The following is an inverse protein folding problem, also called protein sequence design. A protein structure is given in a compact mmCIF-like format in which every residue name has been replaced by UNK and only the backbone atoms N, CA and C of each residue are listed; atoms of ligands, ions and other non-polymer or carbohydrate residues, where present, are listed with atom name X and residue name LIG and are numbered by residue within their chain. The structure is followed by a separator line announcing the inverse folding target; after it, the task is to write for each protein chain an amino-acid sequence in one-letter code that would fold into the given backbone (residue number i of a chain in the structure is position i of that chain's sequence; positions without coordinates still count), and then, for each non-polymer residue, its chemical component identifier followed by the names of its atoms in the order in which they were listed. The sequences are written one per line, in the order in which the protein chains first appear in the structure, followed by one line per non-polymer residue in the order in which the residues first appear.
data_IF_251909235510
#
_entry.id   IF_251909235510
#
_cell.length_a   1.000
_cell.length_b   1.000
_cell.length_c   1.000
_cell.angle_alpha   90.00
_cell.angle_beta   90.00
_cell.angle_gamma   90.00
#
_symmetry.space_group_name_H-M   'P 1'
#
loop_
_entity.id
_entity.type
_entity.pdbx_description
1 polymer ?
#
# COMPACT_ATOMS: atom_id res chain seq x y z
N UNK A 1 1.92 -26.52 -6.22
CA UNK A 1 0.94 -27.16 -5.52
C UNK A 1 1.83 -27.21 -3.90
N UNK A 2 0.71 -26.65 -2.95
CA UNK A 2 1.33 -26.52 -2.08
C UNK A 2 2.38 -25.23 -1.32
N UNK A 3 2.98 -24.74 -2.51
CA UNK A 3 3.16 -23.63 -2.26
C UNK A 3 2.19 -22.29 -1.37
N UNK A 4 2.88 -21.72 -0.95
CA UNK A 4 2.10 -20.56 0.32
C UNK A 4 2.14 -19.25 0.16
N UNK A 5 1.89 -18.15 0.32
CA UNK A 5 2.04 -16.39 0.58
C UNK A 5 1.04 -15.91 1.33
N UNK A 6 2.03 -15.12 2.24
CA UNK A 6 1.78 -14.64 3.50
C UNK A 6 1.83 -13.32 3.18
N UNK A 7 0.50 -12.53 4.27
CA UNK A 7 0.30 -11.01 4.49
C UNK A 7 0.11 -11.07 5.49
N UNK A 8 -0.06 -9.32 5.80
CA UNK A 8 -0.91 -9.10 7.26
C UNK A 8 -2.09 -8.73 6.33
N UNK A 9 -3.76 -9.11 7.01
CA UNK A 9 -4.81 -8.73 6.75
C UNK A 9 -5.67 -8.07 7.23
N UNK A 10 -6.25 -6.86 7.13
CA UNK A 10 -6.51 -6.18 5.42
C UNK A 10 -5.74 -5.44 4.99
N UNK A 11 -5.29 -5.89 3.79
CA UNK A 11 -4.59 -5.08 2.76
C UNK A 11 -5.04 -5.38 1.57
N UNK A 12 -3.69 -5.03 0.80
CA UNK A 12 -4.67 -4.43 -0.81
C UNK A 12 -5.52 -6.17 -1.30
N UNK A 13 -6.86 -5.69 -1.90
CA UNK A 13 -7.47 -6.90 -1.93
C UNK A 13 -6.65 -7.58 -3.32
N UNK A 14 -6.03 -7.20 -3.91
CA UNK A 14 -5.91 -8.06 -5.24
C UNK A 14 -4.50 -8.97 -5.20
N UNK A 15 -4.05 -9.34 -3.69
CA UNK A 15 -3.25 -10.08 -3.03
C UNK A 15 -3.80 -11.45 -3.01
N UNK A 16 -4.79 -11.67 -2.66
CA UNK A 16 -5.81 -12.77 -2.60
C UNK A 16 -5.82 -13.36 -3.84
N UNK A 17 -6.12 -12.17 -4.56
CA UNK A 17 -6.63 -12.43 -6.05
C UNK A 17 -5.52 -13.30 -6.79
N UNK A 18 -4.59 -12.67 -7.17
CA UNK A 18 -3.17 -13.19 -7.20
C UNK A 18 -2.51 -14.82 -6.71
N UNK A 19 -2.94 -14.89 -5.39
CA UNK A 19 -2.44 -15.88 -4.87
C UNK A 19 -3.57 -17.42 -5.52
N UNK A 20 -4.70 -17.08 -5.43
CA UNK A 20 -5.55 -18.05 -6.38
C UNK A 20 -5.56 -18.04 -7.15
N UNK A 21 -4.96 -17.29 -8.26
CA UNK A 21 -4.72 -17.00 -9.54
C UNK A 21 -3.68 -18.75 -9.79
N UNK A 22 -3.14 -18.77 -9.08
CA UNK A 22 -1.57 -19.48 -9.30
C UNK A 22 -1.78 -20.43 -8.16
N UNK A 23 -2.69 -20.76 -7.50
CA UNK A 23 -3.50 -22.01 -6.40
C UNK A 23 -2.17 -22.14 -5.45
N UNK A 24 -2.49 -21.06 -4.95
CA UNK A 24 -1.40 -21.17 -3.84
C UNK A 24 -2.33 -20.93 -2.41
N UNK A 25 -1.96 -21.42 -1.28
CA UNK A 25 -1.98 -21.42 -0.04
C UNK A 25 -2.42 -19.87 0.65
N UNK A 26 -2.91 -19.75 1.03
CA UNK A 26 -3.27 -18.00 1.68
C UNK A 26 -2.93 -18.39 3.10
N UNK A 27 -1.65 -17.70 3.66
CA UNK A 27 -1.14 -17.21 5.05
C UNK A 27 -1.65 -15.54 5.05
N UNK A 28 -3.06 -15.45 6.20
CA UNK A 28 -3.90 -14.22 6.28
C UNK A 28 -3.13 -14.08 7.93
N UNK A 29 -2.32 -13.34 8.65
CA UNK A 29 -2.30 -12.83 9.99
C UNK A 29 -3.11 -11.16 9.67
N UNK A 30 -3.39 -11.54 11.34
CA UNK A 30 -4.37 -10.36 11.47
C UNK A 30 -3.46 -8.34 11.63
N UNK A 31 -3.88 -7.67 11.50
CA UNK A 31 -3.46 -6.31 11.66
C UNK A 31 -3.39 -6.38 13.19
N UNK A 32 -2.38 -5.85 13.73
CA UNK A 32 -2.66 -5.29 15.40
C UNK A 32 -2.31 -3.72 15.19
N UNK A 33 -2.94 -3.21 15.70
CA UNK A 33 -3.81 -2.41 15.67
C UNK A 33 -3.73 -1.19 15.09
N UNK A 34 -4.67 -1.52 13.70
CA UNK A 34 -4.78 -1.50 12.21
C UNK A 34 -3.14 -1.32 11.33
N UNK A 35 -1.62 -1.60 12.20
CA UNK A 35 -0.66 -1.82 11.64
C UNK A 35 -0.13 -3.51 11.48
N UNK A 36 0.43 -3.17 10.11
CA UNK A 36 1.65 -5.31 10.22
C UNK A 36 1.80 -5.29 11.14
N UNK A 37 1.65 -6.38 11.43
CA UNK A 37 2.33 -7.17 13.10
C UNK A 37 3.45 -7.98 11.94
N UNK A 38 4.54 -7.40 11.50
CA UNK A 38 5.29 -8.13 11.31
C UNK A 38 6.51 -9.64 12.10
N UNK A 39 6.64 -9.15 13.47
CA UNK A 39 6.90 -10.77 14.10
C UNK A 39 5.72 -11.92 14.14
N UNK A 40 4.34 -11.09 13.92
CA UNK A 40 3.44 -13.18 14.01
C UNK A 40 3.34 -13.04 12.53
N UNK A 41 3.66 -12.27 11.24
CA UNK A 41 4.07 -12.71 9.97
C UNK A 41 4.89 -13.54 9.52
N UNK A 42 6.21 -13.21 10.25
CA UNK A 42 7.47 -14.09 10.61
C UNK A 42 7.17 -15.11 11.03
N UNK A 43 6.79 -15.33 12.16
CA UNK A 43 6.35 -16.33 12.73
C UNK A 43 5.52 -17.57 12.27
N UNK A 44 4.58 -16.96 11.20
CA UNK A 44 3.42 -17.90 10.36
C UNK A 44 4.22 -18.32 9.11
N UNK A 45 5.29 -17.86 8.20
CA UNK A 45 6.64 -18.15 7.54
C UNK A 45 7.22 -19.07 7.84
N UNK A 46 6.42 -20.26 6.55
CA UNK A 46 7.31 -21.80 7.12
C UNK A 46 8.08 -21.96 5.77
N UNK A 47 8.77 -23.26 5.41
CA UNK A 47 9.62 -23.77 4.37
C UNK A 47 8.79 -23.55 3.00
N UNK A 48 7.36 -23.77 3.26
CA UNK A 48 6.74 -23.74 2.36
C UNK A 48 5.94 -22.73 1.62
N UNK A 49 6.61 -21.41 2.40
CA UNK A 49 6.00 -19.91 1.80
C UNK A 49 7.09 -19.92 1.11
N UNK A 50 6.80 -19.07 0.01
CA UNK A 50 7.39 -18.67 -1.43
C UNK A 50 7.26 -17.24 -1.66
N UNK A 51 6.30 -16.49 -0.91
CA UNK A 51 6.20 -14.83 -0.60
C UNK A 51 5.42 -14.64 -0.01
N UNK A 52 6.28 -13.54 0.69
CA UNK A 52 5.34 -12.72 1.50
C UNK A 52 5.35 -11.11 1.21
N UNK A 53 3.96 -10.69 1.52
CA UNK A 53 3.69 -8.97 0.75
C UNK A 53 3.59 -8.20 2.29
N UNK A 54 4.48 -7.17 1.91
CA UNK A 54 4.44 -6.33 3.17
C UNK A 54 4.30 -4.90 2.11
N UNK A 55 3.01 -4.34 3.04
CA UNK A 55 2.76 -3.12 2.12
C UNK A 55 3.17 -1.76 3.19
N UNK A 56 3.65 -0.94 2.53
CA UNK A 56 4.06 0.04 3.46
C UNK A 56 4.43 1.69 2.60
N UNK A 57 3.16 2.22 2.84
CA UNK A 57 2.05 2.28 3.82
C UNK A 57 0.99 1.38 3.22
N UNK A 58 0.38 0.50 4.22
CA UNK A 58 -0.60 -0.17 4.31
C UNK A 58 -1.87 0.18 3.22
N UNK A 59 -2.64 -0.40 2.90
CA UNK A 59 -3.88 -0.09 1.99
C UNK A 59 -4.71 -1.12 2.60
N UNK A 60 -5.83 -0.96 3.40
CA UNK A 60 -6.52 0.33 3.06
C UNK A 60 -6.29 1.13 4.59
N UNK A 61 -5.51 0.50 5.55
CA UNK A 61 -5.32 1.53 6.96
C UNK A 61 -4.62 2.44 7.12
N UNK A 62 -3.17 2.70 5.72
CA UNK A 62 -2.62 3.92 5.69
C UNK A 62 -1.45 4.10 6.52
N UNK A 63 -1.21 2.68 7.55
CA UNK A 63 -0.02 2.74 8.62
C UNK A 63 0.89 2.46 7.94
N UNK A 64 2.19 2.69 8.68
CA UNK A 64 3.29 2.06 8.04
C UNK A 64 4.49 1.46 8.95
N UNK A 65 5.17 0.39 8.82
CA UNK A 65 5.96 0.01 9.57
C UNK A 65 7.42 0.53 9.32
N UNK A 66 7.97 0.97 10.59
CA UNK A 66 9.85 1.40 9.95
C UNK A 66 10.59 0.47 9.47
N UNK A 67 11.43 0.88 9.61
CA UNK A 67 12.74 0.69 8.38
C UNK A 67 13.32 -0.59 9.12
N UNK A 68 13.43 -0.33 10.35
CA UNK A 68 14.67 -1.19 11.50
C UNK A 68 13.56 -2.12 11.80
N UNK A 69 12.03 -2.41 11.63
CA UNK A 69 10.95 -3.25 11.84
C UNK A 69 11.26 -4.35 10.61
N UNK A 70 11.23 -3.62 9.05
CA UNK A 70 11.38 -4.21 8.14
C UNK A 70 12.74 -5.30 7.94
N UNK A 71 13.70 -4.53 8.61
CA UNK A 71 15.17 -5.16 8.61
C UNK A 71 15.06 -6.37 9.63
N UNK A 72 14.40 -6.24 10.17
CA UNK A 72 14.01 -7.53 11.70
C UNK A 72 13.64 -8.29 11.05
N UNK A 73 12.08 -8.32 10.16
CA UNK A 73 11.81 -8.98 9.46
C UNK A 73 12.76 -10.09 8.28
N UNK A 74 12.83 -8.85 7.61
CA UNK A 74 13.65 -9.67 6.42
C UNK A 74 15.02 -10.36 6.86
N UNK A 75 15.38 -10.62 8.24
CA UNK A 75 16.59 -11.40 8.73
C UNK A 75 15.63 -12.33 9.91
N UNK A 76 14.44 -12.33 9.68
CA UNK A 76 13.78 -13.97 10.72
C UNK A 76 12.92 -14.70 9.40
N UNK A 77 12.99 -13.96 8.36
CA UNK A 77 12.23 -14.90 7.00
C UNK A 77 13.41 -16.15 6.20
N UNK A 78 13.01 -17.28 6.11
CA UNK A 78 13.74 -18.06 5.07
C UNK A 78 13.99 -17.04 3.75
N UNK A 79 15.93 -17.60 3.67
CA UNK A 79 16.26 -16.63 2.14
C UNK A 79 15.48 -17.25 1.28
N UNK A 80 14.98 -18.20 0.66
CA UNK A 80 13.83 -18.89 0.28
C UNK A 80 12.54 -18.50 -0.40
N UNK A 81 12.39 -17.39 1.18
CA UNK A 81 10.83 -16.77 1.13
C UNK A 81 11.01 -15.60 -0.02
N UNK A 82 10.39 -14.90 -1.37
CA UNK A 82 10.79 -13.77 -1.54
C UNK A 82 9.83 -12.47 -0.91
N UNK A 83 10.24 -11.62 -0.31
CA UNK A 83 9.28 -10.82 0.09
C UNK A 83 9.10 -9.22 -0.50
N UNK A 84 7.76 -9.19 -1.01
CA UNK A 84 7.12 -8.32 -1.95
C UNK A 84 7.06 -7.27 -0.71
N UNK A 85 8.03 -5.39 -1.04
CA UNK A 85 7.61 -4.31 -0.21
C UNK A 85 6.98 -3.62 -1.30
N UNK A 86 5.44 -3.37 -1.37
CA UNK A 86 4.43 -2.79 -2.00
C UNK A 86 4.66 -1.17 -1.44
N UNK A 87 5.02 -0.47 -2.05
CA UNK A 87 5.75 1.26 -1.87
C UNK A 87 4.74 2.15 -2.63
N UNK A 88 3.70 1.17 -3.12
CA UNK A 88 2.86 2.35 -4.32
C UNK A 88 1.97 3.72 -3.35
N UNK A 89 2.17 4.10 -2.33
CA UNK A 89 2.19 5.43 -1.31
C UNK A 89 3.33 5.83 -0.59
N UNK A 90 4.82 5.15 -1.09
CA UNK A 90 5.83 5.75 -0.39
C UNK A 90 6.04 7.22 -0.65
N UNK A 91 5.61 7.96 -1.39
CA UNK A 91 6.07 9.83 -2.00
C UNK A 91 5.19 10.32 -0.78
N UNK A 92 4.09 9.87 -0.27
CA UNK A 92 3.34 10.07 0.47
C UNK A 92 3.81 10.68 2.65
N UNK A 93 4.48 9.39 2.46
CA UNK A 93 4.84 9.29 3.67
C UNK A 93 6.02 10.36 4.73
N UNK A 94 5.26 10.56 5.59
CA UNK A 94 6.00 11.62 6.37
C UNK A 94 7.12 11.36 8.14
N UNK A 95 6.52 9.69 8.21
CA UNK A 95 6.76 9.50 9.47
C UNK A 95 8.59 9.13 9.05
N UNK A 96 9.39 10.08 9.79
CA UNK A 96 10.65 9.51 10.44
C UNK A 96 11.95 8.05 10.05
N UNK A 97 10.52 7.60 10.78
CA UNK A 97 10.46 5.85 10.58
C UNK A 97 10.98 5.28 9.17
N UNK A 98 10.61 5.50 8.22
CA UNK A 98 10.44 5.09 7.10
C UNK A 98 11.26 5.89 6.42
N UNK A 99 12.53 5.20 6.32
CA UNK A 99 13.90 5.60 5.53
C UNK A 99 13.65 5.05 4.17
N UNK A 100 14.56 5.48 2.61
CA UNK A 100 14.62 4.91 1.87
C UNK A 100 15.40 3.29 1.59
N UNK A 101 13.94 2.18 0.85
CA UNK A 101 14.28 1.22 0.97
C UNK A 101 15.20 0.63 0.22
N UNK A 102 15.62 1.42 -0.52
CA UNK A 102 16.18 0.88 -2.24
C UNK A 102 17.65 0.50 -1.17
N UNK A 103 17.92 1.13 -0.29
CA UNK A 103 19.15 0.85 0.49
C UNK A 103 19.59 -0.55 1.02
N UNK A 104 18.14 -0.96 1.25
CA UNK A 104 18.04 -2.70 1.62
C UNK A 104 18.58 -3.78 0.89
N UNK A 105 18.32 -3.29 -0.70
CA UNK A 105 18.74 -4.17 -1.51
C UNK A 105 19.89 -5.29 -2.07
N UNK A 106 21.37 -4.16 -1.74
CA UNK A 106 22.58 -5.14 -1.58
C UNK A 106 22.87 -6.29 -0.37
N UNK A 107 21.79 -6.12 0.95
CA UNK A 107 22.08 -7.02 1.85
C UNK A 107 20.79 -7.94 1.83
N UNK A 108 19.91 -7.54 1.04
CA UNK A 108 18.65 -8.88 1.23
C UNK A 108 18.39 -9.32 -0.31
N UNK A 109 18.83 -10.37 -1.02
CA UNK A 109 18.54 -10.66 -2.29
C UNK A 109 17.33 -11.22 -2.37
N UNK A 110 16.40 -11.43 -1.11
CA UNK A 110 15.21 -12.22 -1.40
C UNK A 110 13.87 -10.85 -1.70
N UNK A 111 14.39 -9.49 -1.69
CA UNK A 111 13.57 -8.23 -1.22
C UNK A 111 13.48 -7.92 -2.47
N UNK A 112 12.33 -7.80 -2.94
CA UNK A 112 11.90 -7.24 -4.14
C UNK A 112 10.85 -5.98 -3.55
N UNK A 113 11.03 -4.61 -4.30
CA UNK A 113 10.33 -3.36 -3.80
C UNK A 113 9.59 -3.01 -5.30
N UNK A 114 8.15 -2.76 -4.97
CA UNK A 114 7.67 -2.13 -6.45
C UNK A 114 6.67 -1.00 -5.46
N UNK A 115 6.84 -0.22 -6.86
CA UNK A 115 6.41 1.40 -7.11
C UNK A 115 5.37 1.58 -8.12
N UNK A 116 4.65 2.62 -8.43
CA UNK A 116 3.54 2.76 -9.19
C UNK A 116 3.72 4.38 -9.63
N UNK A 117 3.30 4.27 -10.81
CA UNK A 117 3.00 5.57 -11.24
C UNK A 117 1.91 6.10 -11.14
N UNK A 118 0.22 5.21 -10.83
CA UNK A 118 -0.70 5.50 -10.43
C UNK A 118 -1.24 6.17 -9.18
N UNK A 119 0.29 6.76 -8.36
CA UNK A 119 -0.69 7.61 -6.99
C UNK A 119 0.02 9.02 -7.29
N UNK A 120 0.94 9.40 -6.32
CA UNK A 120 1.91 10.04 -6.78
C UNK A 120 2.07 10.82 -7.94
N UNK A 121 2.36 9.89 -9.14
CA UNK A 121 2.48 10.74 -10.44
C UNK A 121 1.33 10.94 -11.15
N UNK A 122 0.35 10.52 -10.68
CA UNK A 122 -1.47 10.78 -11.16
C UNK A 122 -1.43 9.65 -12.43
N UNK A 123 -1.02 9.36 -12.83
CA UNK A 123 -0.84 7.95 -13.92
C UNK A 123 -1.88 6.89 -14.19
N UNK A 124 -2.63 6.99 -13.50
CA UNK A 124 -3.23 5.89 -13.19
C UNK A 124 -3.88 5.08 -14.72
N UNK A 125 -4.32 5.89 -15.24
CA UNK A 125 -5.05 4.67 -16.17
C UNK A 125 -3.88 4.73 -17.43
N UNK A 126 -2.27 5.00 -16.91
CA UNK A 126 -1.44 4.54 -17.96
C UNK A 126 -0.69 3.01 -17.89
N UNK A 127 -1.21 2.55 -16.62
CA UNK A 127 -0.86 1.22 -15.97
C UNK A 127 0.63 0.99 -16.13
N UNK A 128 1.16 1.69 -15.61
CA UNK A 128 3.00 1.27 -15.56
C UNK A 128 3.11 1.68 -14.01
N UNK A 129 4.02 0.80 -13.79
CA UNK A 129 4.40 0.82 -12.66
C UNK A 129 6.42 0.03 -12.68
N UNK A 130 6.61 -0.53 -11.59
CA UNK A 130 8.79 -0.68 -11.68
C UNK A 130 8.73 -1.92 -10.26
N UNK A 131 9.35 -2.60 -10.16
CA UNK A 131 10.07 -3.45 -9.47
C UNK A 131 11.54 -3.02 -9.48
N UNK A 132 11.85 -3.24 -8.16
CA UNK A 132 13.16 -2.81 -7.87
C UNK A 132 13.73 -4.36 -6.90
N UNK A 133 14.68 -4.83 -7.37
CA UNK A 133 15.42 -6.15 -6.76
C UNK A 133 16.58 -6.97 -7.15
N UNK A 134 16.86 -7.96 -6.75
CA UNK A 134 18.60 -8.80 -7.14
C UNK A 134 18.20 -8.79 -8.38
N UNK A 135 19.12 -8.60 -9.77
CA UNK A 135 18.84 -9.35 -10.87
C UNK A 135 18.05 -10.37 -10.88
N UNK A 136 18.65 -11.57 -11.02
CA UNK A 136 18.09 -13.09 -11.07
C UNK A 136 16.98 -13.05 -10.50
N UNK A 137 15.87 -12.47 -9.78
CA UNK A 137 14.91 -12.29 -9.32
C UNK A 137 13.69 -11.53 -10.36
N UNK A 138 14.36 -10.20 -10.55
CA UNK A 138 13.84 -9.46 -11.67
C UNK A 138 14.08 -10.15 -12.99
N UNK A 139 14.69 -11.08 -13.47
CA UNK A 139 14.82 -11.76 -14.63
C UNK A 139 13.97 -13.07 -14.65
N UNK A 140 13.36 -13.36 -13.21
CA UNK A 140 12.37 -14.40 -13.24
C UNK A 140 10.69 -13.61 -13.60
N UNK A 141 10.69 -12.32 -12.88
CA UNK A 141 9.75 -11.61 -13.27
C UNK A 141 9.55 -11.15 -14.78
N UNK A 142 10.76 -10.79 -15.46
CA UNK A 142 10.60 -10.18 -16.69
C UNK A 142 10.00 -11.30 -18.01
N UNK A 143 10.90 -12.93 -16.95
CA UNK A 143 10.03 -14.18 -17.70
C UNK A 143 8.97 -14.30 -18.47
N UNK A 144 7.61 -13.95 -17.01
CA UNK A 144 6.21 -13.92 -16.33
C UNK A 144 5.61 -13.06 -17.41
N UNK A 145 6.32 -11.25 -17.59
CA UNK A 145 5.49 -10.37 -18.45
C UNK A 145 5.05 -10.63 -20.05
N UNK A 146 3.60 -10.22 -20.02
CA UNK A 146 3.33 -10.14 -21.28
C UNK A 146 4.22 -9.01 -22.57
N UNK A 147 4.50 -9.70 -23.49
CA UNK A 147 5.16 -8.46 -24.59
C UNK A 147 4.51 -7.51 -24.77
N UNK A 148 5.05 -6.20 -24.38
CA UNK A 148 4.25 -5.51 -24.61
C UNK A 148 3.08 -4.67 -23.87
N UNK A 149 3.23 -5.16 -22.26
CA UNK A 149 2.64 -4.91 -21.01
C UNK A 149 2.54 -3.91 -21.14
N UNK A 150 3.90 -2.79 -20.88
CA UNK A 150 3.67 -1.21 -21.06
C UNK A 150 4.06 -0.70 -22.44
N UNK A 151 3.20 0.02 -22.72
CA UNK A 151 3.01 0.62 -24.22
C UNK A 151 3.73 2.40 -24.04
N UNK A 152 4.40 2.29 -25.16
CA UNK A 152 5.56 3.55 -25.60
C UNK A 152 4.63 4.65 -24.54
N UNK A 153 3.60 4.81 -25.07
CA UNK A 153 2.59 6.32 -24.51
C UNK A 153 3.47 6.21 -22.70
N UNK A 154 2.96 4.92 -22.06
CA UNK A 154 3.11 5.26 -20.76
C UNK A 154 4.52 5.28 -20.28
N UNK A 155 5.73 4.65 -21.13
CA UNK A 155 6.85 4.54 -20.70
C UNK A 155 7.19 5.90 -21.05
N UNK A 156 6.85 7.08 -22.20
CA UNK A 156 7.12 8.34 -22.37
C UNK A 156 6.97 9.33 -20.99
N UNK A 157 5.48 8.94 -20.34
CA UNK A 157 4.86 9.54 -19.45
C UNK A 157 5.54 9.38 -18.46
N UNK A 158 5.86 7.59 -17.98
CA UNK A 158 6.31 8.02 -16.85
C UNK A 158 7.57 8.57 -16.58
N UNK A 159 8.61 8.72 -17.43
CA UNK A 159 9.85 9.31 -17.94
C UNK A 159 9.59 10.90 -17.64
N UNK A 160 8.85 11.46 -18.49
CA UNK A 160 8.53 13.20 -17.82
C UNK A 160 7.88 13.28 -16.55
N UNK A 161 7.32 12.43 -16.15
CA UNK A 161 6.82 12.56 -14.67
C UNK A 161 8.24 12.36 -13.85
N UNK A 162 9.30 11.55 -14.12
CA UNK A 162 10.28 11.57 -13.14
C UNK A 162 11.07 13.45 -13.25
N UNK A 163 11.18 13.73 -14.86
CA UNK A 163 12.25 14.80 -15.03
C UNK A 163 11.02 15.56 -14.55
N UNK A 164 9.75 15.96 -14.45
CA UNK A 164 8.87 16.67 -13.61
C UNK A 164 8.85 16.53 -12.14
N UNK A 165 9.48 15.98 -11.28
CA UNK A 165 9.62 15.34 -9.69
C UNK A 165 9.30 16.34 -9.36
N UNK A 166 9.63 17.84 -9.20
CA UNK A 166 9.73 19.41 -8.50
C UNK A 166 8.11 18.96 -8.27
N UNK A 167 7.42 19.10 -9.33
CA UNK A 167 5.89 19.37 -9.76
C UNK A 167 5.09 18.38 -8.46
N UNK A 168 5.62 17.20 -9.11
CA UNK A 168 5.43 16.19 -7.95
C UNK A 168 5.16 16.30 -6.95
N UNK A 169 6.04 16.10 -6.28
CA UNK A 169 6.37 16.69 -4.83
C UNK A 169 5.82 17.62 -4.31
N UNK A 170 5.14 18.90 -5.17
CA UNK A 170 4.56 20.20 -4.89
C UNK A 170 3.16 19.47 -4.75
N UNK A 171 2.34 18.45 -5.41
CA UNK A 171 1.48 17.84 -5.31
C UNK A 171 1.24 17.26 -4.10
N UNK A 172 1.96 15.79 -4.31
CA UNK A 172 1.82 15.65 -3.01
C UNK A 172 2.23 16.23 -1.51
N UNK A 173 3.25 17.84 -0.84
CA UNK A 173 2.53 18.38 -0.11
C UNK A 173 1.36 19.32 -0.04
N UNK A 174 0.99 19.32 -0.94
CA UNK A 174 -0.79 19.57 -1.01
C UNK A 174 -1.92 18.50 -0.30
N UNK A 175 -1.34 17.72 -0.50
CA UNK A 175 -2.26 16.43 0.20
C UNK A 175 -1.98 15.47 1.30
N UNK A 176 -0.72 16.13 1.35
CA UNK A 176 -0.15 15.46 2.78
C UNK A 176 -0.79 17.18 4.04
N UNK A 177 -0.83 18.04 3.19
CA UNK A 177 -1.33 18.73 4.10
C UNK A 177 -2.77 19.16 4.75
N UNK A 178 -3.88 18.82 3.04
CA UNK A 178 -4.88 18.20 3.26
C UNK A 178 -5.61 17.32 4.24
N UNK A 179 -4.35 16.06 4.16
CA UNK A 179 -4.54 14.92 4.82
C UNK A 179 -4.78 15.85 6.08
N UNK A 180 -3.35 15.55 6.46
CA UNK A 180 -3.05 16.24 8.02
C UNK A 180 -4.25 16.96 9.04
N UNK A 181 -4.79 17.97 7.99
CA UNK A 181 -6.43 19.09 8.01
C UNK A 181 -7.41 17.81 8.58
N UNK A 182 -7.37 17.12 7.73
CA UNK A 182 -8.89 15.84 7.67
C UNK A 182 -8.68 14.90 8.49
N UNK A 183 -7.30 14.64 8.93
CA UNK A 183 -7.24 13.65 10.47
C UNK A 183 -7.40 14.34 11.50
N UNK A 184 -6.76 15.43 11.75
CA UNK A 184 -7.38 16.43 13.20
C UNK A 184 -8.68 16.27 12.87
N UNK A 185 -9.61 16.91 12.00
CA UNK A 185 -10.90 17.26 11.77
C UNK A 185 -11.51 16.34 12.07
N UNK A 186 -11.42 14.87 11.87
CA UNK A 186 -11.91 13.56 12.47
C UNK A 186 -11.60 13.29 13.99
N UNK A 187 -10.66 13.70 14.19
CA UNK A 187 -9.79 13.22 15.92
C UNK A 187 -10.83 14.58 16.87
N UNK A 188 -11.12 15.54 16.12
CA UNK A 188 -11.58 16.63 17.00
C UNK A 188 -13.28 15.91 16.94
N UNK A 189 -13.44 15.67 15.96
CA UNK A 189 -15.42 15.06 15.83
C UNK A 189 -15.25 13.71 16.64
N UNK A 190 -13.88 13.29 17.51
CA UNK A 190 -14.05 12.31 18.14
C UNK A 190 -13.91 10.63 17.57
N UNK A 191 -13.36 10.86 16.13
CA UNK A 191 -12.95 9.63 15.77
C UNK A 191 -11.47 9.25 15.97
N UNK A 192 -11.62 7.44 16.47
CA UNK A 192 -10.29 7.21 16.64
C UNK A 192 -9.79 6.90 15.59
N UNK A 193 -9.04 7.28 14.56
CA UNK A 193 -8.18 7.03 13.16
C UNK A 193 -6.46 6.66 13.59
N UNK A 194 -6.20 5.67 12.83
CA UNK A 194 -4.57 5.48 12.32
C UNK A 194 -3.68 6.73 11.98
N UNK A 195 -2.67 6.75 12.29
CA UNK A 195 -2.28 7.98 11.53
C UNK A 195 -1.50 7.10 9.86
N UNK A 196 -2.18 8.42 9.37
CA UNK A 196 -2.19 7.61 7.68
C UNK A 196 -1.14 8.75 7.16
N UNK A 197 -0.46 7.52 6.42
CA UNK A 197 0.73 7.82 5.67
C UNK A 197 0.58 7.36 4.06
N UNK A 198 -0.61 7.47 3.86
CA UNK A 198 -0.74 7.20 2.14
C UNK A 198 -1.92 8.90 1.63
N UNK A 199 -2.33 8.99 0.47
CA UNK A 199 -3.12 9.70 0.18
C UNK A 199 -4.70 9.59 0.59
N UNK A 200 -4.71 8.63 1.92
CA UNK A 200 -6.68 8.50 2.13
C UNK A 200 -6.28 8.48 3.62
N UNK A 201 -7.08 8.56 4.23
CA UNK A 201 -7.86 8.26 5.64
C UNK A 201 -8.25 6.96 6.39
N UNK A 202 -8.22 6.30 7.07
CA UNK A 202 -8.96 4.69 7.38
C UNK A 202 -10.45 5.25 8.40
N UNK A 203 -11.37 4.59 8.48
CA UNK A 203 -12.24 5.11 9.48
C UNK A 203 -12.41 3.17 9.53
N UNK A 204 -11.86 2.91 11.40
CA UNK A 204 -11.95 1.60 11.56
C UNK A 204 -13.47 1.47 12.21
N UNK A 205 -14.44 1.48 11.31
CA UNK A 205 -16.15 0.65 11.45
C UNK A 205 -16.18 -0.28 11.26
N UNK A 206 -16.29 -1.32 12.24
CA UNK A 206 -16.24 -2.83 11.44
C UNK A 206 -17.54 -2.82 10.97
N UNK A 207 -18.29 -2.70 12.09
CA UNK A 207 -19.89 -3.71 12.24
C UNK A 207 -20.42 -2.96 10.77
N UNK A 208 -20.52 -1.72 10.78
CA UNK A 208 -21.34 0.05 10.20
C UNK A 208 -20.51 0.21 9.05
N UNK A 209 -19.54 -0.45 8.36
CA UNK A 209 -18.81 -0.10 6.92
C UNK A 209 -19.46 -0.06 6.01
N UNK A 210 -20.39 -0.79 5.37
CA UNK A 210 -20.80 -1.22 4.67
C UNK A 210 -22.65 0.47 5.09
N UNK A 211 -22.74 0.38 5.91
CA UNK A 211 -23.94 1.29 5.99
C UNK A 211 -23.45 2.66 6.47
N UNK A 212 -22.16 3.22 6.43
CA UNK A 212 -21.24 4.34 6.67
C UNK A 212 -21.28 4.41 5.29
N UNK A 213 -20.53 3.85 4.21
CA UNK A 213 -20.67 3.87 3.13
C UNK A 213 -21.90 4.00 1.91
N UNK A 214 -22.60 3.51 2.46
CA UNK A 214 -23.91 3.98 1.34
C UNK A 214 -24.29 5.64 2.18
N UNK A 215 -24.30 5.65 3.45
CA UNK A 215 -25.01 6.93 3.60
C UNK A 215 -24.02 7.88 3.07
N UNK A 216 -22.72 8.26 3.18
CA UNK A 216 -21.87 8.92 2.78
C UNK A 216 -22.28 8.76 1.13
N UNK A 217 -22.14 8.03 0.69
CA UNK A 217 -22.65 7.74 -1.08
C UNK A 217 -24.18 8.67 -1.15
N UNK A 218 -25.32 8.33 -0.82
CA UNK A 218 -26.55 9.13 -0.34
C UNK A 218 -26.24 10.83 -0.35
N UNK A 219 -24.83 11.23 0.58
CA UNK A 219 -25.17 12.55 0.83
C UNK A 219 -24.02 13.13 -0.09
N UNK A 220 -23.52 12.22 -1.21
CA UNK A 220 -22.67 12.45 -2.76
C UNK A 220 -21.55 12.26 -2.50
N UNK A 221 -20.75 11.78 -1.14
CA UNK A 221 -19.38 11.09 -1.08
C UNK A 221 -19.09 9.78 -1.35
N UNK A 222 -18.70 9.33 -2.57
CA UNK A 222 -17.73 8.29 -2.92
C UNK A 222 -16.53 8.05 -1.94
N UNK A 223 -16.88 6.82 -1.47
CA UNK A 223 -16.26 6.09 -0.39
C UNK A 223 -15.49 4.62 -0.56
N UNK A 224 -14.92 4.10 -0.16
CA UNK A 224 -14.10 2.60 -0.02
C UNK A 224 -14.58 1.66 0.72
N UNK A 225 -15.99 1.74 1.23
CA UNK A 225 -16.02 0.50 1.91
C UNK A 225 -15.72 -0.70 2.13
N UNK A 226 -15.02 -1.39 3.10
CA UNK A 226 -14.82 -3.08 3.10
C UNK A 226 -15.18 -3.33 4.33
N UNK A 227 -16.55 -4.10 4.44
CA UNK A 227 -17.60 -4.56 4.77
C UNK A 227 -17.05 -5.52 5.32
N UNK A 228 -16.99 -4.98 6.94
CA UNK A 228 -16.73 -5.88 8.33
C UNK A 228 -15.73 -5.32 8.76
N UNK A 229 -14.81 -4.52 8.07
CA UNK A 229 -13.70 -4.11 8.52
C UNK A 229 -13.48 -2.47 8.28
N UNK A 230 -14.00 -1.41 7.88
CA UNK A 230 -13.66 -0.20 7.66
C UNK A 230 -14.39 0.43 6.37
N UNK A 231 -13.88 1.60 6.43
CA UNK A 231 -13.88 2.87 5.37
C UNK A 231 -12.71 3.58 4.93
N UNK A 232 -12.35 3.27 3.79
CA UNK A 232 -11.54 4.14 2.88
C UNK A 232 -11.23 5.20 2.51
N UNK A 233 -10.91 6.55 2.71
CA UNK A 233 -11.02 7.69 2.18
C UNK A 233 -10.35 8.24 1.26
N UNK A 234 -10.49 8.74 0.02
CA UNK A 234 -9.16 9.61 -0.38
C UNK A 234 -9.15 10.62 -0.50
N UNK A 235 -8.05 11.26 0.02
CA UNK A 235 -7.94 12.75 0.26
C UNK A 235 -7.96 13.36 -1.12
N UNK A 236 -8.57 14.45 -1.05
CA UNK A 236 -8.76 15.35 -2.36
C UNK A 236 -8.64 16.45 -2.31
N UNK A 237 -9.24 17.55 -3.05
CA UNK A 237 -9.04 19.02 -3.21
C UNK A 237 -10.19 19.49 -1.83
N UNK A 238 -9.67 20.66 -1.25
CA UNK A 238 -10.37 21.29 -0.06
C UNK A 238 -11.78 21.54 0.30
N UNK A 239 -12.38 21.34 -1.08
CA UNK A 239 -13.63 21.50 -1.49
C UNK A 239 -14.68 20.13 -1.15
N UNK A 240 -13.84 19.08 -1.54
CA UNK A 240 -14.34 17.69 -1.33
C UNK A 240 -14.25 16.96 -0.36
N UNK A 241 -13.41 17.58 0.21
CA UNK A 241 -12.75 17.08 2.22
C UNK A 241 -13.59 17.35 2.72
N UNK A 242 -14.20 18.80 2.64
CA UNK A 242 -15.18 19.60 3.15
C UNK A 242 -16.50 19.36 3.01
N UNK A 243 -16.77 18.77 2.14
CA UNK A 243 -17.67 18.04 1.99
C UNK A 243 -18.24 16.34 2.50
N UNK A 244 -16.68 15.73 2.67
CA UNK A 244 -16.90 14.59 3.40
C UNK A 244 -17.11 14.37 4.68
N UNK A 245 -16.42 16.13 4.97
CA UNK A 245 -16.35 16.31 6.53
C UNK A 245 -17.71 16.65 6.89
N UNK A 246 -18.25 17.04 6.30
CA UNK A 246 -19.76 17.91 6.81
C UNK A 246 -20.80 16.85 6.32
N UNK A 247 -20.38 15.37 5.47
CA UNK A 247 -21.30 14.38 5.91
C UNK A 247 -21.35 13.22 6.90
N UNK A 248 -20.11 13.11 7.23
CA UNK A 248 -20.20 12.22 8.79
C UNK A 248 -20.91 12.81 9.91
#
# INVERSE_FOLDING_TARGET
VGDKVAMCWPSFEAYPLFTALVEAEEIRVPLLDETFDLPSLAAAIDADTKLAFVTNPNNPTGTVVGTDEIIGFLGSVPPTCLVVLDEAYSEFVTDERVTDSTLLLPDHPNLVITRTFSKAHGLAGLRVGYALGHPEVIGMIDRTLVPFAVNELAQRAARASIDAASEMRARVAAVVAERTRVTGALRDGGWNIPEPQGNFVWLPVTADAAALGNDLERRGVVTRAFAGVGVRVTIASRDWNDRFLAAL
#
